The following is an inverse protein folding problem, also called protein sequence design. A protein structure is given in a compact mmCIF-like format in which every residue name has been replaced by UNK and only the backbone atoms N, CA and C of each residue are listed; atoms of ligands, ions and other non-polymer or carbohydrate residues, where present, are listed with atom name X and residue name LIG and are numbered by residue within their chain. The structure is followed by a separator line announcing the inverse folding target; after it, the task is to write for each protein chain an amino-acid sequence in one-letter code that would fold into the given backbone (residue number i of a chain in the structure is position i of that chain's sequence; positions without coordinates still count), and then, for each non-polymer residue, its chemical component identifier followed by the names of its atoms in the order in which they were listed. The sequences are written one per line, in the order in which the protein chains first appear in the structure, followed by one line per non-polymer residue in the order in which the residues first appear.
data_IF_922951058434
#
_entry.id   IF_922951058434
#
_cell.length_a   1.000
_cell.length_b   1.000
_cell.length_c   1.000
_cell.angle_alpha   90.00
_cell.angle_beta   90.00
_cell.angle_gamma   90.00
#
_symmetry.space_group_name_H-M   'P 1'
#
loop_
_entity.id
_entity.type
_entity.pdbx_description
1 polymer ?
#
# COMPACT_ATOMS: atom_id res chain seq x y z
N UNK A 1 0.46 -24.63 12.99
CA UNK A 1 0.81 -23.36 12.66
C UNK A 1 2.37 -22.63 13.16
N UNK A 2 2.64 -23.16 14.61
CA UNK A 2 3.98 -23.00 14.92
C UNK A 2 5.40 -23.59 14.14
N UNK A 3 4.92 -24.93 13.69
CA UNK A 3 5.90 -25.61 12.71
C UNK A 3 6.18 -24.89 11.18
N UNK A 4 5.26 -24.55 10.28
CA UNK A 4 5.40 -23.57 9.44
C UNK A 4 6.17 -22.18 9.91
N UNK A 5 5.69 -21.76 11.12
CA UNK A 5 6.21 -20.60 11.55
C UNK A 5 8.36 -20.97 11.68
N UNK A 6 8.09 -21.42 12.29
CA UNK A 6 9.48 -22.16 12.63
C UNK A 6 10.84 -22.56 11.23
N UNK A 7 9.69 -22.79 10.26
CA UNK A 7 10.55 -23.11 8.93
C UNK A 7 10.36 -22.16 8.18
N UNK A 8 9.48 -21.00 8.26
CA UNK A 8 9.62 -19.63 7.60
C UNK A 8 11.29 -18.82 8.47
N UNK A 9 11.03 -19.11 9.89
CA UNK A 9 12.45 -17.82 11.02
C UNK A 9 13.61 -19.19 9.96
N UNK A 10 13.81 -20.19 10.33
CA UNK A 10 15.08 -21.19 9.91
C UNK A 10 15.42 -20.56 8.57
N UNK A 11 14.59 -20.69 7.47
CA UNK A 11 14.94 -20.34 5.98
C UNK A 11 15.20 -18.75 5.88
N UNK A 12 14.53 -17.58 6.74
CA UNK A 12 14.64 -16.31 6.74
C UNK A 12 16.35 -16.31 7.38
N UNK A 13 16.84 -17.33 8.34
CA UNK A 13 17.99 -17.24 9.15
C UNK A 13 19.38 -17.85 8.06
N UNK A 14 18.85 -18.50 7.53
CA UNK A 14 19.78 -19.16 6.13
C UNK A 14 20.27 -18.30 5.45
N UNK A 15 19.49 -17.38 4.50
CA UNK A 15 19.47 -16.72 4.17
C UNK A 15 19.03 -17.18 2.43
N UNK A 16 18.37 -17.97 2.41
CA UNK A 16 18.13 -18.80 1.29
C UNK A 16 16.73 -18.02 0.34
N UNK A 17 17.13 -17.45 -0.35
CA UNK A 17 15.97 -16.84 -1.81
C UNK A 17 15.69 -18.07 -2.72
N UNK A 18 13.90 -18.30 -2.65
CA UNK A 18 13.28 -17.71 -3.39
C UNK A 18 12.10 -17.52 -1.75
N UNK A 19 12.33 -17.40 -0.61
CA UNK A 19 11.11 -17.47 0.14
C UNK A 19 10.46 -16.52 -0.05
N UNK A 20 9.08 -16.40 -0.73
CA UNK A 20 7.80 -15.83 -0.14
C UNK A 20 7.60 -15.46 1.15
N UNK A 21 7.20 -14.02 1.43
CA UNK A 21 6.58 -13.88 3.15
C UNK A 21 4.89 -13.46 2.69
N UNK A 22 4.57 -14.08 3.04
CA UNK A 22 3.03 -14.08 2.97
C UNK A 22 2.84 -12.65 3.50
N UNK A 23 1.44 -11.74 3.02
CA UNK A 23 1.00 -10.66 3.96
C UNK A 23 0.17 -10.96 4.65
N UNK A 24 -0.24 -10.61 5.82
CA UNK A 24 -0.53 -10.90 7.37
C UNK A 24 -0.96 -9.72 7.97
N UNK A 25 -2.28 -9.09 7.65
CA UNK A 25 -2.80 -7.55 8.80
C UNK A 25 -4.03 -7.61 8.98
N UNK A 26 -4.44 -7.39 9.78
CA UNK A 26 -6.00 -6.58 10.05
C UNK A 26 -6.28 -5.39 10.32
N UNK A 27 -7.27 -5.19 9.42
CA UNK A 27 -7.49 -3.86 9.39
C UNK A 27 -9.17 -3.62 9.96
N UNK A 28 -8.92 -3.08 11.24
CA UNK A 28 -10.57 -3.31 12.08
C UNK A 28 -10.87 -1.35 11.72
N UNK A 29 -12.19 -1.20 12.62
CA UNK A 29 -13.47 -0.27 12.08
C UNK A 29 -12.59 1.12 13.29
N UNK A 30 -11.64 0.72 13.84
CA UNK A 30 -10.94 2.43 14.27
C UNK A 30 -10.24 3.24 13.58
N UNK A 31 -10.16 2.98 12.43
CA UNK A 31 -9.86 3.99 11.31
C UNK A 31 -10.65 4.86 10.86
N UNK A 32 -11.80 5.29 11.33
CA UNK A 32 -12.20 6.33 11.34
C UNK A 32 -11.44 7.52 11.61
N UNK A 33 -10.93 8.54 10.64
CA UNK A 33 -10.07 9.56 10.28
C UNK A 33 -9.54 10.15 11.75
N UNK A 34 -8.82 9.47 13.16
CA UNK A 34 -8.42 10.03 13.88
C UNK A 34 -6.84 10.75 13.68
N UNK A 35 -7.50 12.17 13.34
CA UNK A 35 -6.28 12.97 13.39
C UNK A 35 -5.52 13.48 15.09
N UNK A 36 -6.67 12.58 15.99
CA UNK A 36 -6.52 12.19 16.97
C UNK A 36 -6.14 11.49 17.98
N UNK A 37 -4.71 10.91 16.88
CA UNK A 37 -3.74 10.17 17.71
C UNK A 37 -2.01 10.05 17.15
N UNK A 38 -1.76 11.41 17.36
CA UNK A 38 -0.22 11.52 17.43
C UNK A 38 -0.05 10.56 18.74
N UNK A 39 -0.06 9.77 18.82
CA UNK A 39 0.87 9.10 20.21
C UNK A 39 2.72 9.22 19.32
N UNK A 40 3.24 9.94 20.08
CA UNK A 40 4.28 10.57 20.19
C UNK A 40 5.29 9.07 20.61
N UNK A 41 5.09 8.22 20.22
CA UNK A 41 6.52 7.20 20.30
C UNK A 41 7.47 7.55 19.63
N UNK A 42 8.13 8.18 20.70
CA UNK A 42 9.80 8.18 20.04
C UNK A 42 10.07 7.42 19.54
N UNK A 43 10.08 7.03 18.05
CA UNK A 43 11.07 6.44 17.38
C UNK A 43 12.33 7.49 17.34
N UNK A 44 12.85 7.04 18.31
CA UNK A 44 14.52 7.45 18.39
C UNK A 44 15.14 7.60 17.16
N UNK A 45 15.94 8.72 16.11
CA UNK A 45 15.72 7.98 15.60
C UNK A 45 17.05 7.94 15.24
N UNK A 46 18.06 7.10 16.50
CA UNK A 46 18.58 6.29 16.36
C UNK A 46 18.53 4.57 16.07
N UNK A 47 17.57 4.57 16.51
CA UNK A 47 17.00 2.73 15.76
C UNK A 47 16.73 2.41 14.43
N UNK A 48 16.44 3.49 14.08
CA UNK A 48 16.42 3.20 12.49
C UNK A 48 18.26 3.45 11.69
N UNK A 49 19.08 3.50 12.19
CA UNK A 49 20.11 3.59 11.63
C UNK A 49 20.93 1.88 12.16
N UNK A 50 20.09 1.07 13.14
CA UNK A 50 20.65 -0.36 13.70
C UNK A 50 19.66 -1.14 13.32
N UNK A 51 18.97 -0.54 12.30
CA UNK A 51 17.93 -1.93 11.86
C UNK A 51 18.52 -2.43 10.45
N UNK A 52 19.63 -3.02 10.49
CA UNK A 52 19.89 -4.15 9.49
C UNK A 52 18.33 -4.25 8.79
N UNK A 53 18.05 -4.06 7.46
CA UNK A 53 17.13 -4.21 6.64
C UNK A 53 16.78 -6.02 6.88
N UNK A 54 15.49 -5.90 7.55
CA UNK A 54 14.64 -7.05 8.22
C UNK A 54 13.42 -7.29 7.16
N UNK A 55 13.29 -8.24 6.25
CA UNK A 55 12.24 -8.52 5.07
C UNK A 55 11.02 -8.11 6.63
N UNK A 56 10.63 -8.35 7.66
CA UNK A 56 10.16 -8.75 8.85
C UNK A 56 9.94 -7.45 8.95
N UNK A 57 10.31 -6.21 8.98
CA UNK A 57 9.51 -4.96 9.43
C UNK A 57 8.58 -4.79 8.44
N UNK A 58 7.84 -5.44 7.59
CA UNK A 58 6.80 -5.17 6.93
C UNK A 58 5.50 -5.71 7.83
N UNK A 59 5.77 -6.32 8.87
CA UNK A 59 4.77 -7.43 9.75
C UNK A 59 4.61 -6.49 10.90
N UNK A 60 5.92 -4.87 11.33
CA UNK A 60 5.63 -4.45 12.28
C UNK A 60 3.84 -3.75 12.41
N UNK A 61 3.38 -3.71 13.41
CA UNK A 61 2.26 -3.38 13.42
C UNK A 61 1.18 -3.77 12.41
N UNK A 62 1.01 -4.89 11.79
CA UNK A 62 0.38 -5.30 11.17
C UNK A 62 -1.17 -6.22 11.53
N UNK A 63 -1.33 -5.43 12.97
CA UNK A 63 -2.24 -5.95 13.72
C UNK A 63 -2.94 -4.77 14.13
N UNK A 64 -1.68 -3.81 14.22
CA UNK A 64 -2.73 -2.19 14.64
C UNK A 64 -3.06 -1.79 13.59
N UNK A 65 -4.69 -1.58 13.56
CA UNK A 65 -5.27 -0.72 12.45
C UNK A 65 -4.78 0.92 12.06
N UNK A 66 -4.34 1.12 13.19
CA UNK A 66 -3.91 2.75 12.94
C UNK A 66 -3.20 3.17 11.80
N UNK A 67 -3.75 3.66 10.62
CA UNK A 67 -2.72 4.34 9.59
C UNK A 67 -2.84 5.69 9.61
N UNK A 68 -1.37 5.82 10.07
CA UNK A 68 -1.06 7.83 10.91
C UNK A 68 -0.80 8.12 9.32
N UNK A 69 -1.97 9.35 9.25
CA UNK A 69 -1.84 10.24 7.70
C UNK A 69 -0.66 11.07 7.73
N UNK A 70 0.11 11.42 8.81
CA UNK A 70 1.08 12.19 8.92
C UNK A 70 2.51 11.32 8.67
N UNK A 71 2.73 10.21 8.99
CA UNK A 71 3.78 9.15 8.97
C UNK A 71 3.83 8.70 7.22
N UNK A 72 2.15 8.21 6.85
CA UNK A 72 2.20 8.08 5.43
C UNK A 72 2.71 8.97 4.29
N UNK A 73 2.38 10.90 4.89
CA UNK A 73 3.01 11.96 3.98
C UNK A 73 4.79 11.83 4.39
N UNK A 74 5.49 11.73 5.20
CA UNK A 74 6.63 11.80 5.58
C UNK A 74 7.22 10.85 4.92
N UNK A 75 6.84 9.45 4.81
CA UNK A 75 7.20 7.97 4.36
C UNK A 75 7.15 8.27 2.56
N UNK A 76 6.39 9.21 2.14
CA UNK A 76 6.02 9.18 0.27
C UNK A 76 7.09 10.91 0.12
N UNK A 77 7.52 11.52 1.04
CA UNK A 77 8.25 12.68 1.00
C UNK A 77 10.01 12.04 0.96
N UNK A 78 10.23 11.20 2.16
CA UNK A 78 11.25 10.77 1.95
C UNK A 78 11.65 9.47 0.62
N UNK A 79 10.51 8.58 0.30
CA UNK A 79 11.04 7.57 -0.71
C UNK A 79 10.80 8.22 -2.14
N UNK A 80 10.12 9.53 -2.27
CA UNK A 80 9.98 10.60 -3.37
C UNK A 80 12.33 11.06 -3.73
N UNK A 81 12.35 11.59 -2.26
CA UNK A 81 13.89 12.35 -2.21
C UNK A 81 14.92 11.03 -2.96
N UNK A 82 14.55 9.57 -1.98
CA UNK A 82 15.40 8.79 -2.63
C UNK A 82 14.99 8.11 -3.75
N UNK A 83 13.97 8.31 -4.49
CA UNK A 83 13.70 8.16 -6.47
C UNK A 83 14.64 9.30 -7.06
N UNK A 84 14.63 10.37 -6.91
CA UNK A 84 15.61 11.11 -7.38
C UNK A 84 17.14 10.83 -7.48
N UNK A 85 17.28 10.40 -6.04
CA UNK A 85 18.71 10.18 -5.95
C UNK A 85 19.25 8.92 -6.55
N UNK A 86 18.18 7.90 -6.61
CA UNK A 86 18.41 6.82 -7.72
C UNK A 86 18.40 7.41 -9.01
N UNK A 87 17.90 8.40 -9.41
CA UNK A 87 17.59 8.50 -10.55
C UNK A 87 19.18 9.18 -11.11
N UNK A 88 19.81 10.33 -10.19
CA UNK A 88 20.70 11.32 -10.47
C UNK A 88 21.99 10.00 -10.46
N UNK A 89 21.75 8.68 -9.55
CA UNK A 89 23.15 7.68 -9.82
C UNK A 89 23.51 6.56 -10.38
N UNK A 90 21.98 6.98 -11.24
CA UNK A 90 21.46 5.75 -12.73
C UNK A 90 21.38 4.36 -11.46
N UNK A 91 20.96 4.31 -10.31
CA UNK A 91 20.33 3.00 -9.53
C UNK A 91 18.88 2.41 -10.00
N UNK A 92 18.43 2.85 -10.72
CA UNK A 92 16.85 2.50 -11.19
C UNK A 92 16.00 3.17 -10.34
N UNK A 93 15.00 1.97 -10.28
CA UNK A 93 13.54 2.70 -9.75
C UNK A 93 13.83 2.09 -8.29
N UNK A 94 12.98 2.74 -7.16
CA UNK A 94 12.37 2.42 -6.07
C UNK A 94 10.91 1.51 -5.92
N UNK A 95 11.99 0.08 -6.04
CA UNK A 95 10.59 -0.58 -6.41
C UNK A 95 9.27 -0.17 -5.31
N UNK A 96 9.60 -0.18 -3.85
CA UNK A 96 9.05 0.23 -2.81
C UNK A 96 7.80 0.92 -3.33
N UNK A 97 8.55 1.95 -3.91
CA UNK A 97 7.13 3.11 -3.85
C UNK A 97 6.38 2.98 -5.27
N UNK A 98 7.09 2.80 -6.27
CA UNK A 98 6.62 1.59 -7.47
C UNK A 98 5.31 0.84 -7.29
N UNK A 99 5.67 0.07 -6.07
CA UNK A 99 4.44 -0.44 -5.99
C UNK A 99 3.33 -0.14 -5.37
N UNK A 100 3.68 0.64 -4.05
CA UNK A 100 2.70 1.91 -3.40
C UNK A 100 1.57 2.22 -4.66
N UNK A 101 2.52 3.60 -5.72
CA UNK A 101 1.89 4.31 -6.67
C UNK A 101 0.98 3.51 -7.33
N UNK A 102 1.30 2.10 -7.68
CA UNK A 102 0.95 1.15 -8.99
C UNK A 102 -0.35 0.36 -8.19
N UNK A 103 -0.52 0.58 -6.92
CA UNK A 103 -1.60 -0.26 -6.25
C UNK A 103 -2.88 1.02 -6.24
N UNK A 104 -2.52 1.72 -5.90
CA UNK A 104 -2.91 3.30 -5.44
C UNK A 104 -3.72 3.58 -6.72
N UNK A 105 -2.86 3.99 -8.06
CA UNK A 105 -3.11 4.22 -9.30
C UNK A 105 -3.93 3.15 -9.74
N UNK A 106 -3.95 1.66 -9.56
CA UNK A 106 -4.90 0.74 -10.52
C UNK A 106 -6.36 1.07 -9.94
N UNK A 107 -6.49 1.34 -8.39
CA UNK A 107 -7.53 1.01 -7.62
C UNK A 107 -8.21 2.58 -8.54
N UNK A 108 -7.78 3.58 -8.13
CA UNK A 108 -8.11 4.92 -9.04
C UNK A 108 -8.82 4.81 -10.35
N UNK A 109 -7.97 4.23 -10.79
CA UNK A 109 -8.85 3.74 -12.51
C UNK A 109 -9.71 2.94 -12.47
N UNK A 110 -9.72 1.47 -11.75
CA UNK A 110 -10.73 0.79 -11.56
C UNK A 110 -12.21 1.25 -10.55
N UNK A 111 -12.26 2.32 -10.25
CA UNK A 111 -13.48 2.96 -9.33
C UNK A 111 -14.07 3.90 -10.61
N UNK A 112 -13.38 4.94 -10.90
CA UNK A 112 -13.36 5.94 -11.39
C UNK A 112 -13.77 5.75 -12.95
N UNK A 113 -13.46 4.57 -13.68
CA UNK A 113 -13.12 4.50 -14.81
C UNK A 113 -12.03 5.24 -15.92
N UNK A 114 -11.43 5.95 -14.82
CA UNK A 114 -10.36 6.99 -15.81
C UNK A 114 -9.19 6.13 -16.43
N UNK A 115 -8.52 6.78 -17.13
CA UNK A 115 -7.34 5.98 -17.87
C UNK A 115 -6.02 7.28 -17.45
N UNK A 116 -5.08 6.71 -17.88
CA UNK A 116 -3.63 7.11 -17.66
C UNK A 116 -3.38 7.27 -15.90
N UNK A 117 -3.90 6.46 -15.27
CA UNK A 117 -4.02 6.75 -13.84
C UNK A 117 -2.40 6.69 -13.25
N UNK A 118 -1.60 8.42 -12.64
CA UNK A 118 -0.37 7.94 -12.16
C UNK A 118 -0.85 8.86 -10.96
N UNK A 119 -0.21 8.55 -10.02
CA UNK A 119 -0.09 8.80 -8.31
C UNK A 119 1.46 9.57 -8.48
N UNK A 120 1.72 10.56 -7.66
CA UNK A 120 2.68 11.17 -7.58
C UNK A 120 2.73 12.31 -6.44
N UNK A 121 3.99 11.75 -5.72
CA UNK A 121 4.04 13.02 -4.56
C UNK A 121 5.28 14.04 -5.08
N UNK A 122 4.16 15.95 -4.96
CA UNK A 122 4.51 16.71 -5.77
C UNK A 122 5.47 17.50 -4.22
N UNK A 123 7.09 17.52 -4.68
CA UNK A 123 7.82 18.03 -3.76
C UNK A 123 7.21 19.61 -3.59
N UNK A 124 7.09 20.73 -4.35
CA UNK A 124 6.72 21.76 -4.02
C UNK A 124 5.35 21.78 -3.14
N UNK A 125 4.56 20.85 -3.58
CA UNK A 125 2.91 21.07 -2.92
C UNK A 125 3.18 20.64 -1.43
N UNK A 126 3.91 19.34 -1.13
CA UNK A 126 4.56 18.44 -0.15
C UNK A 126 2.91 17.43 0.14
N UNK A 127 2.51 17.18 -1.15
CA UNK A 127 1.15 16.34 -1.02
C UNK A 127 1.16 15.18 -2.19
N UNK A 128 0.35 14.22 -2.09
CA UNK A 128 0.10 13.59 -3.40
C UNK A 128 -1.01 14.43 -4.50
N UNK A 129 -0.77 14.12 -5.56
CA UNK A 129 -1.46 14.02 -6.74
C UNK A 129 -1.86 12.78 -7.18
N UNK A 130 -3.29 12.73 -7.83
CA UNK A 130 -3.58 11.62 -8.79
C UNK A 130 -3.73 12.73 -10.05
N UNK A 131 -2.85 12.60 -11.14
CA UNK A 131 -3.06 12.59 -12.65
C UNK A 131 -3.88 11.93 -13.55
N UNK A 132 -4.94 12.24 -14.17
CA UNK A 132 -5.45 10.94 -14.63
C UNK A 132 -6.14 11.23 -16.10
N UNK A 133 -6.50 11.09 -17.53
CA UNK A 133 -7.28 11.38 -18.22
C UNK A 133 -8.60 10.78 -18.37
N UNK A 134 -9.48 12.00 -18.51
CA UNK A 134 -10.99 12.09 -18.54
C UNK A 134 -11.61 12.86 -19.77
N UNK A 135 -12.18 11.86 -20.93
CA UNK A 135 -12.60 12.66 -22.11
C UNK A 135 -11.31 13.39 -22.83
N UNK A 136 -10.39 12.67 -23.03
CA UNK A 136 -8.97 13.44 -23.14
C UNK A 136 -8.68 14.77 -22.53
N UNK A 137 -9.04 15.12 -21.53
CA UNK A 137 -8.50 15.90 -20.82
C UNK A 137 -7.52 15.46 -20.02
N UNK A 138 -6.15 15.89 -19.14
CA UNK A 138 -5.78 15.65 -18.36
C UNK A 138 -5.79 16.73 -17.04
N UNK A 139 -6.12 15.74 -16.57
CA UNK A 139 -6.28 16.38 -14.77
C UNK A 139 -5.48 16.10 -14.19
N UNK A 140 -4.79 16.99 -13.02
CA UNK A 140 -4.34 16.72 -12.06
C UNK A 140 -4.62 17.30 -11.06
N UNK A 141 -5.06 16.48 -9.98
CA UNK A 141 -6.52 16.08 -8.68
C UNK A 141 -5.38 16.28 -7.43
N UNK A 142 -4.98 17.09 -6.21
CA UNK A 142 -4.42 16.96 -5.09
C UNK A 142 -5.79 15.86 -4.35
N UNK A 143 -4.78 14.75 -3.61
CA UNK A 143 -5.64 13.90 -2.95
C UNK A 143 -6.54 14.19 -1.99
N UNK A 144 -5.80 15.74 -0.89
CA UNK A 144 -6.96 16.38 -0.17
C UNK A 144 -8.05 16.63 -0.77
N UNK A 145 -8.65 17.13 -2.15
CA UNK A 145 -10.12 17.65 -2.36
C UNK A 145 -10.75 15.82 -3.00
N UNK A 146 -9.82 14.63 -2.62
CA UNK A 146 -10.66 13.87 -2.64
C UNK A 146 -11.93 13.63 -1.66
N UNK A 147 -13.31 12.74 -1.19
CA UNK A 147 -13.73 12.52 -0.79
C UNK A 147 -12.91 11.43 0.23
N UNK A 148 -13.94 11.15 2.08
CA UNK A 148 -13.49 10.39 2.76
C UNK A 148 -13.28 9.00 2.72
N UNK A 149 -14.18 8.58 1.79
CA UNK A 149 -14.49 7.02 1.25
C UNK A 149 -13.20 7.17 0.15
N UNK A 150 -12.92 7.60 0.42
CA UNK A 150 -11.81 7.72 -1.59
C UNK A 150 -10.23 7.72 -0.43
N UNK A 151 -10.02 8.44 0.09
CA UNK A 151 -8.95 8.36 0.85
C UNK A 151 -8.54 7.53 1.94
N UNK A 152 -10.01 7.18 2.55
CA UNK A 152 -9.81 5.59 3.23
C UNK A 152 -8.81 4.22 2.38
N UNK A 153 -9.86 4.30 1.46
CA UNK A 153 -9.67 3.12 0.28
C UNK A 153 -8.17 3.56 -0.11
N UNK A 154 -8.13 4.97 -0.40
CA UNK A 154 -6.16 4.79 -0.81
C UNK A 154 -5.40 4.93 0.23
N UNK A 155 -5.43 5.09 1.70
CA UNK A 155 -4.69 4.74 2.51
C UNK A 155 -4.54 3.39 2.87
N UNK A 156 -5.51 2.73 2.36
CA UNK A 156 -5.61 1.17 3.08
C UNK A 156 -4.90 0.10 1.96
N UNK A 157 -4.85 0.82 0.82
CA UNK A 157 -4.36 0.24 0.02
C UNK A 157 -2.76 0.25 -0.34
N UNK A 158 -2.46 1.83 -0.11
CA UNK A 158 -0.62 2.22 -0.22
C UNK A 158 -0.44 1.18 1.14
N UNK A 159 -0.73 1.12 2.17
CA UNK A 159 -0.41 0.13 3.32
C UNK A 159 0.02 -1.16 2.72
N UNK A 160 -1.12 -1.63 2.36
CA UNK A 160 -1.07 -3.20 1.94
C UNK A 160 0.26 -3.74 0.96
N UNK A 161 0.43 -2.50 -0.20
CA UNK A 161 1.86 -2.16 -1.15
C UNK A 161 2.79 -2.64 -0.38
N UNK A 162 2.64 -0.93 0.47
CA UNK A 162 3.89 -0.92 1.40
C UNK A 162 4.34 -2.06 1.84
N UNK A 163 3.31 -3.42 2.55
CA UNK A 163 3.99 -4.06 3.64
C UNK A 163 4.25 -5.43 2.37
N UNK A 164 3.19 -5.48 1.29
CA UNK A 164 4.14 -6.58 0.60
C UNK A 164 5.52 -6.32 0.15
N UNK A 165 5.79 -5.07 -0.18
CA UNK A 165 7.00 -4.21 -0.98
C UNK A 165 8.40 -4.38 0.06
N UNK A 166 8.29 -4.51 1.15
CA UNK A 166 8.96 -4.63 2.52
C UNK A 166 9.04 -5.86 2.52
N UNK A 167 7.88 -6.68 2.39
CA UNK A 167 8.18 -8.15 2.88
C UNK A 167 9.03 -8.77 1.65
N UNK A 168 8.57 -8.57 0.81
CA UNK A 168 9.16 -9.17 -0.57
C UNK A 168 10.27 -8.29 -1.93
N UNK A 169 11.00 -7.19 -1.54
CA UNK A 169 11.68 -6.55 -2.32
C UNK A 169 12.55 -7.03 -3.68
N UNK A 170 12.55 -8.53 -3.74
CA UNK A 170 13.87 -8.50 -4.95
C UNK A 170 12.10 -9.40 -5.85
N UNK A 171 11.20 -9.14 -5.81
CA UNK A 171 9.84 -9.77 -6.58
C UNK A 171 9.77 -8.14 -7.54
N UNK A 172 10.12 -6.78 -7.14
CA UNK A 172 10.44 -5.50 -7.77
C UNK A 172 9.09 -5.32 -8.45
N UNK A 173 8.67 -5.16 -9.49
CA UNK A 173 7.67 -5.17 -10.34
C UNK A 173 6.49 -5.95 -10.31
N UNK A 174 7.02 -7.15 -9.58
CA UNK A 174 5.88 -8.77 -9.55
C UNK A 174 5.45 -8.61 -8.13
N UNK A 175 6.12 -7.67 -7.27
CA UNK A 175 5.48 -7.58 -5.40
C UNK A 175 3.93 -7.80 -5.31
N UNK A 176 3.09 -7.10 -6.06
CA UNK A 176 1.66 -6.90 -6.21
C UNK A 176 0.77 -7.97 -6.59
N UNK A 177 1.24 -8.79 -7.34
CA UNK A 177 1.09 -10.56 -8.45
C UNK A 177 1.30 -11.09 -7.70
N UNK A 178 2.54 -11.58 -7.14
CA UNK A 178 2.92 -12.54 -6.52
C UNK A 178 3.16 -13.09 -5.20
N UNK A 179 2.68 -11.71 -4.61
CA UNK A 179 2.70 -11.91 -2.73
C UNK A 179 1.40 -12.51 -2.36
N UNK A 180 1.15 -13.45 -1.63
CA UNK A 180 0.46 -14.31 -1.47
C UNK A 180 0.71 -13.65 0.21
N UNK A 181 -1.50 -14.17 0.67
CA UNK A 181 -1.47 -13.82 2.41
C UNK A 181 -2.77 -13.76 2.69
N UNK A 182 -2.98 -13.51 3.76
CA UNK A 182 -4.59 -12.94 4.42
C UNK A 182 -4.44 -11.87 4.99
N UNK A 183 -5.48 -11.04 4.65
CA UNK A 183 -6.42 -9.79 4.90
C UNK A 183 -7.02 -9.86 5.44
N UNK A 184 -7.42 -9.48 6.90
CA UNK A 184 -8.56 -9.10 7.48
C UNK A 184 -9.30 -8.01 7.33
N UNK A 185 -10.55 -7.09 6.96
CA UNK A 185 -10.84 -5.67 6.63
C UNK A 185 -12.57 -6.55 7.60
N UNK A 186 -12.05 -5.78 8.82
CA UNK A 186 -13.20 -5.19 9.39
C UNK A 186 -14.64 -4.23 8.74
N UNK A 187 -15.95 -4.43 8.62
CA UNK A 187 -16.85 -4.34 8.50
C UNK A 187 -16.28 -3.22 7.22
N UNK A 188 -16.36 -4.39 5.81
CA UNK A 188 -16.29 -3.62 4.35
C UNK A 188 -17.79 -2.98 4.01
N UNK A 189 -18.99 -3.01 4.91
CA UNK A 189 -20.16 -2.69 4.55
C UNK A 189 -20.12 -1.12 4.66
N UNK A 190 -19.47 -0.58 5.53
CA UNK A 190 -19.36 0.87 5.79
C UNK A 190 -18.60 1.63 4.94
N UNK A 191 -17.37 0.89 4.37
CA UNK A 191 -17.03 1.64 3.18
C UNK A 191 -17.99 1.70 1.41
N UNK A 192 -18.56 0.82 1.68
CA UNK A 192 -19.47 0.97 0.51
C UNK A 192 -20.58 1.71 0.84
N UNK A 193 -21.03 2.19 1.91
CA UNK A 193 -21.82 3.21 2.21
C UNK A 193 -21.90 4.87 2.05
N UNK A 194 -20.09 5.09 1.80
CA UNK A 194 -19.58 6.14 1.61
C UNK A 194 -19.81 6.63 0.50
N UNK A 195 -20.10 5.76 -0.75
CA UNK A 195 -20.08 5.91 -2.24
C UNK A 195 -21.24 6.47 -2.29
N UNK A 196 -21.24 8.03 -2.85
CA UNK A 196 -22.21 9.25 -3.35
C UNK A 196 -23.57 8.30 -4.46
N UNK A 197 -24.39 9.12 -4.09
CA UNK A 197 -25.43 8.64 -5.36
C UNK A 197 -25.33 8.17 -7.06
N UNK A 198 -24.10 9.02 -7.50
CA UNK A 198 -24.13 8.51 -8.57
C UNK A 198 -23.21 7.45 -9.03
N UNK A 199 -22.73 6.77 -7.77
CA UNK A 199 -22.29 5.23 -7.94
C UNK A 199 -23.21 4.18 -8.12
N UNK A 200 -24.26 4.90 -7.98
CA UNK A 200 -25.74 3.52 -8.25
C UNK A 200 -25.30 3.18 -9.68
N UNK A 201 -25.14 3.96 -10.67
CA UNK A 201 -24.83 3.94 -11.89
C UNK A 201 -23.72 2.61 -11.98
N UNK A 202 -22.61 2.86 -11.79
CA UNK A 202 -21.30 2.60 -12.08
C UNK A 202 -21.01 0.97 -10.95
N UNK A 203 -22.12 -0.05 -11.09
CA UNK A 203 -22.16 -1.48 -10.41
C UNK A 203 -20.78 -2.13 -10.53
N UNK A 204 -20.27 -1.50 -9.53
CA UNK A 204 -19.15 -2.63 -8.87
C UNK A 204 -19.19 -4.16 -8.52
N UNK A 205 -18.87 -4.88 -9.58
CA UNK A 205 -19.24 -6.92 -9.31
C UNK A 205 -17.60 -7.02 -8.63
N UNK A 206 -17.35 -6.57 -7.23
CA UNK A 206 -16.16 -7.16 -6.92
C UNK A 206 -16.57 -8.54 -6.77
N UNK A 207 -16.19 -9.45 -7.52
CA UNK A 207 -16.29 -10.92 -7.94
C UNK A 207 -14.98 -11.11 -7.39
N UNK A 208 -15.20 -11.58 -5.91
CA UNK A 208 -14.19 -12.38 -5.01
C UNK A 208 -14.08 -13.49 -5.17
N UNK A 209 -14.21 -14.28 -6.21
CA UNK A 209 -14.61 -16.03 -6.31
C UNK A 209 -12.95 -16.36 -7.08
N UNK A 210 -12.42 -17.11 -6.56
CA UNK A 210 -11.96 -18.20 -6.97
C UNK A 210 -10.05 -17.78 -6.94
N UNK A 211 -9.64 -17.51 -5.83
CA UNK A 211 -8.10 -18.51 -5.65
C UNK A 211 -8.27 -20.02 -5.16
N UNK A 212 -9.05 -20.53 -5.60
CA UNK A 212 -9.26 -22.17 -5.28
C UNK A 212 -9.38 -23.26 -6.64
N UNK A 213 -8.81 -22.98 -8.03
CA UNK A 213 -8.65 -23.83 -8.64
C UNK A 213 -6.90 -23.26 -9.77
N UNK A 214 -5.67 -24.08 -8.80
CA UNK A 214 -4.84 -24.61 -9.76
C UNK A 214 -4.15 -25.64 -8.93
N UNK A 215 -5.14 -26.49 -9.41
CA UNK A 215 -4.62 -27.90 -9.06
C UNK A 215 -5.74 -28.44 -10.07
N UNK A 216 -5.55 -29.42 -11.15
CA UNK A 216 -5.85 -30.45 -12.00
C UNK A 216 -5.97 -29.33 -13.17
N UNK A 217 -5.14 -29.12 -13.85
CA UNK A 217 -4.47 -29.76 -15.32
C UNK A 217 -3.11 -29.81 -15.72
#
# INVERSE_FOLDING_TARGET
MKEKSRMFQDKLRKGDEPLILPIIAYYGTGRLWDNHRAKRENLNDNNIKSAKNTRKNGYIDCIDGTANLKLMNEWFRNQTILKYQYQELGKGKVYVLEAVYSAMGRYFSEVTGYTDVKIQYSMPDLELFVNYTNENKVTRLPLRLLSAGYKGTLSLIADIAYRMAMLNPYLKENVLTKTTGIIFIDKIDELRETSDKEVSGCRVKLKLERIRKGVNE
#
